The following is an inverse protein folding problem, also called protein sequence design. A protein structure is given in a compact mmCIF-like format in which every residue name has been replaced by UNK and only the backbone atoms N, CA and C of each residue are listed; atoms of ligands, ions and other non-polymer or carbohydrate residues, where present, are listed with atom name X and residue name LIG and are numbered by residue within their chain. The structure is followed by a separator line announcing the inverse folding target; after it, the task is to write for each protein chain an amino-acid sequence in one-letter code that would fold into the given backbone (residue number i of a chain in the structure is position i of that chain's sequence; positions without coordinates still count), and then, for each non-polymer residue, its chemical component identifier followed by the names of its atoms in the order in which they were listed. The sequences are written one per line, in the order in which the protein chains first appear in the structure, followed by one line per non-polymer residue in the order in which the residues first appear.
data_IF_959080207527
#
_entry.id   IF_959080207527
#
_cell.length_a   1.000
_cell.length_b   1.000
_cell.length_c   1.000
_cell.angle_alpha   90.00
_cell.angle_beta   90.00
_cell.angle_gamma   90.00
#
_symmetry.space_group_name_H-M   'P 1'
#
loop_
_entity.id
_entity.type
_entity.pdbx_description
1 polymer ?
#
# COMPACT_ATOMS: atom_id res chain seq x y z
N UNK A 1 46.42 -35.07 5.19
CA UNK A 1 46.24 -36.14 6.79
C UNK A 1 44.84 -35.78 6.58
N UNK A 2 44.58 -36.82 6.62
CA UNK A 2 43.54 -37.90 7.04
C UNK A 2 41.98 -37.45 7.56
N UNK A 3 40.87 -37.30 7.44
CA UNK A 3 39.90 -38.44 7.19
C UNK A 3 40.20 -39.66 8.26
N UNK A 4 38.57 -39.50 8.78
CA UNK A 4 37.92 -40.50 10.15
C UNK A 4 36.69 -39.63 11.05
N UNK A 5 35.95 -40.50 11.06
CA UNK A 5 34.82 -41.89 10.79
C UNK A 5 33.79 -41.45 11.33
N UNK A 6 33.18 -42.10 9.97
CA UNK A 6 31.59 -42.09 10.37
C UNK A 6 31.27 -43.89 11.34
N UNK A 7 30.07 -43.53 11.82
CA UNK A 7 28.78 -44.42 12.17
C UNK A 7 29.49 -45.51 13.32
N UNK A 8 28.61 -45.43 14.41
CA UNK A 8 27.91 -46.83 15.05
C UNK A 8 26.77 -46.68 15.49
N UNK A 9 25.30 -46.90 15.53
CA UNK A 9 24.58 -48.11 16.70
C UNK A 9 23.59 -48.31 16.23
N UNK A 10 23.44 -49.83 15.60
CA UNK A 10 22.51 -50.45 15.38
C UNK A 10 22.90 -51.59 16.35
N UNK A 11 22.07 -52.19 16.91
CA UNK A 11 22.49 -53.21 17.51
C UNK A 11 21.22 -53.90 17.59
N UNK A 12 21.04 -55.61 17.85
CA UNK A 12 19.55 -56.30 17.45
C UNK A 12 19.74 -56.82 19.45
N UNK A 13 18.15 -57.43 18.81
CA UNK A 13 17.73 -58.97 19.53
C UNK A 13 16.74 -58.49 20.81
N UNK A 14 15.69 -58.86 21.19
CA UNK A 14 15.08 -60.65 20.68
C UNK A 14 13.88 -60.60 20.75
N UNK A 15 13.01 -61.83 20.29
CA UNK A 15 11.52 -61.98 20.41
C UNK A 15 11.29 -62.68 21.53
N UNK A 16 9.96 -62.47 22.03
CA UNK A 16 8.66 -63.79 22.73
C UNK A 16 8.37 -63.19 23.42
N UNK A 17 6.80 -63.17 23.16
CA UNK A 17 5.72 -63.90 24.31
C UNK A 17 4.39 -62.87 23.82
N UNK A 18 3.56 -63.77 23.23
CA UNK A 18 1.87 -63.77 23.81
C UNK A 18 1.48 -62.66 23.51
N UNK A 19 -0.16 -62.99 22.67
CA UNK A 19 -1.50 -62.69 22.34
C UNK A 19 -2.33 -62.05 24.13
N UNK A 20 -2.58 -61.26 23.67
CA UNK A 20 -3.90 -60.84 24.33
C UNK A 20 -4.30 -59.64 23.82
N UNK A 21 -5.85 -59.55 23.28
CA UNK A 21 -6.33 -58.37 22.41
C UNK A 21 -6.58 -57.24 23.96
N UNK A 22 -6.47 -55.96 23.22
CA UNK A 22 -7.24 -54.93 23.83
C UNK A 22 -8.26 -54.36 23.24
N UNK A 23 -9.59 -54.91 23.88
CA UNK A 23 -10.56 -53.86 23.98
C UNK A 23 -10.71 -52.65 23.08
N UNK A 24 -11.94 -53.02 21.95
CA UNK A 24 -12.58 -51.71 21.64
C UNK A 24 -13.29 -50.44 21.82
N UNK A 25 -12.26 -49.19 21.72
CA UNK A 25 -13.37 -48.44 22.62
C UNK A 25 -13.16 -47.18 21.49
N UNK A 26 -14.07 -46.61 21.43
CA UNK A 26 -14.43 -45.02 20.73
C UNK A 26 -14.02 -44.54 19.49
N UNK A 27 -14.84 -44.31 18.76
CA UNK A 27 -14.55 -43.34 17.79
C UNK A 27 -13.96 -42.31 17.42
N UNK A 28 -13.13 -42.37 16.86
CA UNK A 28 -12.56 -40.65 16.77
C UNK A 28 -13.53 -40.15 15.61
N UNK A 29 -14.46 -39.19 16.07
CA UNK A 29 -14.73 -38.05 15.66
C UNK A 29 -13.97 -37.37 14.80
N UNK A 30 -13.90 -37.04 13.49
CA UNK A 30 -13.20 -36.38 12.86
C UNK A 30 -13.63 -34.76 12.54
N UNK A 31 -13.38 -34.68 13.76
CA UNK A 31 -13.98 -32.81 14.00
C UNK A 31 -13.14 -32.11 13.16
N UNK A 32 -13.66 -32.38 11.66
CA UNK A 32 -13.31 -30.92 10.97
C UNK A 32 -13.65 -29.58 11.94
N UNK A 33 -12.98 -28.83 12.13
CA UNK A 33 -12.98 -27.18 12.55
C UNK A 33 -13.93 -27.04 11.58
N UNK A 34 -15.11 -26.46 11.96
CA UNK A 34 -16.12 -25.34 10.96
C UNK A 34 -15.08 -24.05 11.60
N UNK A 35 -14.58 -23.72 10.28
CA UNK A 35 -13.94 -22.49 10.23
C UNK A 35 -15.13 -21.32 9.88
N UNK A 36 -15.28 -20.23 11.10
CA UNK A 36 -16.07 -19.15 10.77
C UNK A 36 -16.22 -18.67 9.36
N UNK A 37 -17.51 -18.61 9.01
CA UNK A 37 -17.75 -17.57 7.59
C UNK A 37 -16.83 -16.06 7.71
N UNK A 38 -16.90 -15.81 8.81
CA UNK A 38 -16.24 -14.61 9.35
C UNK A 38 -14.77 -14.77 8.96
N UNK A 39 -13.82 -15.64 9.56
CA UNK A 39 -12.39 -15.93 9.40
C UNK A 39 -12.19 -16.29 8.28
N UNK A 40 -12.82 -17.42 7.49
CA UNK A 40 -13.12 -17.25 5.80
C UNK A 40 -12.98 -15.96 4.62
N UNK A 41 -13.90 -14.59 5.24
CA UNK A 41 -14.03 -13.54 4.20
C UNK A 41 -12.63 -13.37 4.92
N UNK A 42 -12.53 -12.84 6.28
CA UNK A 42 -11.14 -12.41 6.79
C UNK A 42 -10.04 -12.53 5.82
N UNK A 43 -9.89 -13.95 5.59
CA UNK A 43 -8.73 -14.66 5.52
C UNK A 43 -8.53 -14.33 3.26
N UNK A 44 -9.84 -14.45 3.14
CA UNK A 44 -10.26 -13.67 1.96
C UNK A 44 -9.64 -12.30 1.23
N UNK A 45 -10.05 -11.79 1.88
CA UNK A 45 -9.78 -9.90 1.99
C UNK A 45 -8.35 -9.95 2.15
N UNK A 46 -7.35 -10.73 2.83
CA UNK A 46 -6.00 -10.35 3.14
C UNK A 46 -5.22 -11.07 1.34
N UNK A 47 -6.28 -12.17 1.44
CA UNK A 47 -5.32 -12.61 -0.14
C UNK A 47 -5.40 -11.64 -0.88
N UNK A 48 -6.89 -10.81 -0.80
CA UNK A 48 -7.01 -10.24 -2.36
C UNK A 48 -6.39 -8.56 -2.18
N UNK A 49 -6.19 -7.88 -1.40
CA UNK A 49 -5.16 -7.19 -1.07
C UNK A 49 -3.52 -7.42 -1.28
N UNK A 50 -3.65 -8.61 -1.32
CA UNK A 50 -1.64 -9.09 -1.35
C UNK A 50 -1.89 -9.32 -2.47
N UNK A 51 -2.43 -10.06 -3.16
CA UNK A 51 -2.52 -10.42 -4.55
C UNK A 51 -2.15 -9.18 -5.58
N UNK A 52 -2.90 -7.90 -5.06
CA UNK A 52 -2.56 -6.77 -5.63
C UNK A 52 -1.44 -6.01 -5.15
N UNK A 53 -1.03 -6.04 -4.19
CA UNK A 53 0.13 -5.93 -4.16
C UNK A 53 1.51 -6.43 -4.83
N UNK A 54 1.14 -7.86 -4.48
CA UNK A 54 2.11 -8.53 -5.22
C UNK A 54 1.93 -8.23 -7.04
N UNK A 55 1.07 -7.63 -7.40
CA UNK A 55 1.06 -7.46 -8.85
C UNK A 55 1.42 -6.23 -9.15
N UNK A 56 1.34 -5.47 -8.28
CA UNK A 56 2.24 -4.25 -8.47
C UNK A 56 3.74 -4.01 -8.44
N UNK A 57 4.34 -4.66 -7.02
CA UNK A 57 5.52 -5.32 -7.23
C UNK A 57 5.96 -5.78 -8.25
N UNK A 58 5.67 -6.94 -8.74
CA UNK A 58 6.15 -7.55 -10.47
C UNK A 58 6.19 -6.49 -10.95
N UNK A 59 4.63 -5.58 -11.64
CA UNK A 59 4.85 -4.80 -12.23
C UNK A 59 5.97 -3.92 -12.68
N UNK A 60 6.51 -3.10 -11.26
CA UNK A 60 7.76 -2.54 -10.83
C UNK A 60 8.61 -3.18 -10.82
N UNK A 61 9.10 -4.20 -10.27
CA UNK A 61 10.40 -5.39 -10.83
C UNK A 61 10.65 -5.63 -12.29
N UNK A 62 9.74 -6.06 -12.83
CA UNK A 62 9.64 -5.70 -14.26
C UNK A 62 9.92 -4.65 -15.19
N UNK A 63 9.49 -3.57 -14.84
CA UNK A 63 10.08 -1.74 -15.16
C UNK A 63 10.74 -1.72 -14.72
N UNK A 64 11.38 -1.76 -14.49
CA UNK A 64 12.78 -0.72 -13.24
C UNK A 64 13.87 -1.91 -12.71
N UNK A 65 14.22 -2.81 -13.96
CA UNK A 65 15.67 -4.00 -14.01
C UNK A 65 16.73 -2.78 -13.31
N UNK A 66 17.16 -3.52 -12.65
CA UNK A 66 18.80 -3.19 -12.02
C UNK A 66 19.89 -3.29 -13.47
N UNK A 67 20.06 -2.23 -13.62
CA UNK A 67 21.05 -2.33 -15.23
C UNK A 67 22.24 -1.44 -14.91
N UNK A 68 23.38 -1.56 -15.65
CA UNK A 68 23.92 -0.60 -15.72
C UNK A 68 23.57 1.20 -16.56
N UNK A 69 23.76 2.55 -15.78
CA UNK A 69 24.87 2.58 -14.64
C UNK A 69 24.10 2.34 -13.77
N UNK A 70 24.81 0.97 -12.51
CA UNK A 70 24.07 0.86 -11.50
C UNK A 70 24.68 1.90 -10.74
N UNK A 71 25.34 2.57 -10.60
CA UNK A 71 24.93 3.91 -9.74
C UNK A 71 23.44 4.63 -10.12
N UNK A 72 22.86 4.66 -10.50
CA UNK A 72 21.19 5.04 -10.95
C UNK A 72 20.32 3.77 -10.58
N UNK A 73 20.41 2.73 -11.27
CA UNK A 73 19.68 2.05 -10.84
C UNK A 73 18.92 0.83 -9.91
N UNK A 74 20.31 1.05 -8.97
CA UNK A 74 20.30 0.80 -7.48
C UNK A 74 19.89 1.51 -6.64
N UNK A 75 19.92 2.75 -6.34
CA UNK A 75 19.49 3.36 -5.67
C UNK A 75 18.09 3.74 -5.85
N UNK A 76 17.55 3.42 -7.11
CA UNK A 76 16.11 3.87 -7.96
C UNK A 76 15.20 2.37 -7.60
N UNK A 77 15.66 1.40 -7.70
CA UNK A 77 15.06 -0.20 -7.22
C UNK A 77 14.98 -0.11 -5.79
N UNK A 78 15.95 0.00 -4.95
CA UNK A 78 15.91 -0.16 -3.75
C UNK A 78 15.21 0.66 -3.02
N UNK A 79 15.20 1.94 -2.78
CA UNK A 79 14.36 3.17 -2.53
C UNK A 79 12.62 2.88 -2.98
N UNK A 80 12.61 2.50 -3.59
CA UNK A 80 11.05 2.43 -4.40
C UNK A 80 10.46 1.04 -3.72
N UNK A 81 11.20 0.19 -2.94
CA UNK A 81 10.62 -0.80 -2.65
C UNK A 81 11.13 -0.94 -1.16
N UNK A 82 12.03 0.26 -0.30
CA UNK A 82 12.36 0.29 0.88
C UNK A 82 11.16 1.25 1.63
N UNK A 83 10.55 1.97 0.55
CA UNK A 83 9.92 3.31 0.97
C UNK A 83 8.31 2.48 2.19
N UNK A 84 7.26 2.99 2.74
CA UNK A 84 6.40 2.47 3.64
C UNK A 84 5.46 1.91 2.73
N UNK A 85 4.37 0.82 3.01
CA UNK A 85 3.14 0.60 2.16
C UNK A 85 2.53 2.23 2.22
N UNK A 86 1.87 2.09 1.88
CA UNK A 86 0.60 3.05 0.69
C UNK A 86 -0.35 1.77 0.63
N UNK A 87 -1.76 2.15 0.97
CA UNK A 87 -2.93 2.08 0.20
C UNK A 87 -3.23 2.33 -1.01
N UNK A 88 -2.45 3.45 -0.95
CA UNK A 88 -3.08 4.27 -2.64
C UNK A 88 -2.77 3.50 -3.93
N UNK A 89 -1.89 2.60 -3.79
CA UNK A 89 -1.67 2.27 -5.29
C UNK A 89 -2.85 0.90 -5.11
N UNK A 90 -2.92 0.08 -4.15
CA UNK A 90 -4.01 -1.02 -4.31
C UNK A 90 -5.33 -0.91 -4.23
N UNK A 91 -5.69 0.47 -3.96
CA UNK A 91 -6.84 1.21 -3.82
C UNK A 91 -7.19 1.64 -5.68
N UNK A 92 -5.91 2.09 -6.54
CA UNK A 92 -6.29 2.05 -7.26
C UNK A 92 -6.96 1.31 -8.70
N UNK A 93 -6.39 -0.31 -8.24
CA UNK A 93 -6.53 -1.08 -9.12
C UNK A 93 -8.07 -1.68 -8.43
N UNK A 94 -8.20 -1.27 -7.13
CA UNK A 94 -9.90 -1.86 -6.82
C UNK A 94 -11.35 -0.67 -7.25
N UNK A 95 -10.47 0.41 -7.50
CA UNK A 95 -11.39 1.07 -7.55
C UNK A 95 -11.55 0.97 -9.29
N UNK A 96 -10.87 0.21 -9.87
CA UNK A 96 -10.88 -0.01 -11.54
C UNK A 96 -11.88 -1.16 -11.69
N UNK A 97 -11.41 -2.01 -11.20
CA UNK A 97 -12.82 -3.09 -11.14
C UNK A 97 -13.80 -2.96 -10.42
N UNK A 98 -13.75 -2.26 -9.70
CA UNK A 98 -15.35 -1.76 -8.82
C UNK A 98 -16.18 -0.95 -10.17
N UNK A 99 -15.53 -0.64 -11.02
CA UNK A 99 -16.26 -0.04 -12.05
C UNK A 99 -16.16 -0.43 -13.31
N UNK A 100 -16.20 -1.64 -13.30
CA UNK A 100 -16.00 -3.08 -13.97
C UNK A 100 -14.53 -3.10 -15.29
N UNK A 101 -13.53 -2.75 -14.85
CA UNK A 101 -12.61 -2.71 -15.77
C UNK A 101 -11.96 -3.81 -14.67
N UNK A 102 -10.56 -4.44 -16.03
CA UNK A 102 -9.33 -5.32 -15.11
C UNK A 102 -8.31 -4.59 -14.54
N UNK A 103 -7.65 -5.13 -13.39
CA UNK A 103 -6.54 -4.81 -12.91
C UNK A 103 -5.34 -4.15 -13.70
N UNK A 104 -5.24 -4.76 -14.77
CA UNK A 104 -4.01 -4.92 -15.80
C UNK A 104 -4.33 -3.26 -16.77
N UNK A 105 -5.69 -2.89 -16.63
CA UNK A 105 -6.33 -1.60 -16.94
C UNK A 105 -5.29 -0.20 -15.68
N UNK A 106 -5.30 -0.60 -14.51
CA UNK A 106 -4.99 0.05 -13.42
C UNK A 106 -3.32 -0.02 -13.30
N UNK A 107 -2.99 -1.19 -12.96
CA UNK A 107 -1.49 -1.46 -12.38
C UNK A 107 -0.31 -0.91 -13.11
N UNK A 108 -0.63 -0.11 -13.93
CA UNK A 108 0.55 0.79 -14.67
C UNK A 108 0.16 2.25 -13.58
N UNK A 109 -1.00 2.77 -13.38
CA UNK A 109 -0.91 3.60 -12.88
C UNK A 109 -0.95 3.37 -11.42
N UNK A 110 -1.23 2.38 -10.78
CA UNK A 110 -0.75 2.26 -9.02
C UNK A 110 0.28 2.14 -9.00
N UNK A 111 1.19 1.41 -10.12
CA UNK A 111 2.77 1.67 -9.96
C UNK A 111 3.08 3.22 -10.04
N UNK A 112 3.23 4.25 -11.01
CA UNK A 112 3.49 5.23 -10.76
C UNK A 112 2.29 5.91 -9.74
N UNK A 113 1.56 5.77 -8.79
CA UNK A 113 1.32 6.14 -7.95
C UNK A 113 2.19 5.64 -6.75
N UNK A 114 2.41 4.40 -6.46
CA UNK A 114 3.73 4.10 -5.70
C UNK A 114 4.69 4.94 -5.56
N UNK A 115 5.09 5.16 -7.17
CA UNK A 115 6.79 5.72 -7.10
C UNK A 115 6.31 7.31 -6.42
N UNK A 116 5.46 7.61 -6.59
CA UNK A 116 5.30 9.30 -6.37
C UNK A 116 4.78 8.81 -4.47
N UNK A 117 4.45 8.13 -3.96
CA UNK A 117 4.79 7.76 -2.72
C UNK A 117 5.76 7.61 -1.64
N UNK A 118 6.47 6.30 -2.52
CA UNK A 118 8.24 6.57 -2.61
C UNK A 118 8.79 7.52 -2.51
N UNK A 119 8.54 8.68 -3.57
CA UNK A 119 9.68 9.59 -3.70
C UNK A 119 9.33 10.51 -2.48
N UNK A 120 8.33 10.71 -2.15
CA UNK A 120 7.94 11.58 -1.00
C UNK A 120 8.36 11.15 0.20
N UNK A 121 8.23 9.77 -0.04
CA UNK A 121 8.46 9.16 1.52
C UNK A 121 10.12 9.66 1.76
N UNK A 122 10.61 9.24 0.80
CA UNK A 122 12.37 9.07 0.64
C UNK A 122 13.11 10.51 1.02
N UNK A 123 12.42 11.71 0.34
CA UNK A 123 12.58 13.54 0.46
C UNK A 123 12.23 13.73 1.82
N UNK A 124 10.66 13.09 2.52
CA UNK A 124 10.49 13.69 3.68
C UNK A 124 11.55 13.36 4.84
N UNK A 125 12.41 12.27 4.30
CA UNK A 125 12.91 11.72 5.19
C UNK A 125 14.86 12.34 5.14
N UNK A 126 14.69 12.77 4.43
CA UNK A 126 16.17 13.48 3.60
C UNK A 126 16.75 14.39 5.39
N UNK A 127 18.19 13.79 4.92
CA UNK A 127 18.78 14.50 6.55
C UNK A 127 19.39 15.46 5.79
N UNK A 128 18.55 16.95 5.87
CA UNK A 128 19.00 17.68 5.73
C UNK A 128 20.03 18.44 6.99
N UNK A 129 21.25 19.80 6.25
CA UNK A 129 22.35 20.39 7.33
C UNK A 129 21.71 21.03 8.67
N UNK A 130 20.16 21.62 7.42
CA UNK A 130 19.59 22.72 8.84
C UNK A 130 18.35 22.03 9.10
N UNK A 131 17.99 21.09 8.26
CA UNK A 131 17.04 20.32 8.91
C UNK A 131 17.03 19.76 10.76
N UNK A 132 15.69 20.17 11.30
CA UNK A 132 15.74 19.39 12.53
C UNK A 132 16.25 17.76 12.75
N UNK A 133 16.91 17.43 13.12
CA UNK A 133 17.29 15.94 13.60
C UNK A 133 15.95 15.26 13.43
N UNK A 134 15.66 14.12 12.62
CA UNK A 134 14.72 13.18 12.70
C UNK A 134 14.96 12.37 14.10
N UNK A 135 15.05 12.96 15.31
CA UNK A 135 15.00 12.11 16.44
C UNK A 135 13.76 11.36 16.39
N UNK A 136 14.07 10.36 16.64
CA UNK A 136 13.24 8.76 16.01
C UNK A 136 12.66 8.49 14.75
N UNK A 137 13.46 8.94 13.45
CA UNK A 137 13.57 7.98 12.58
C UNK A 137 14.14 6.57 12.23
N UNK A 138 13.18 5.48 12.07
CA UNK A 138 13.78 4.30 12.09
C UNK A 138 13.89 3.97 10.69
N UNK A 139 14.11 5.09 9.53
CA UNK A 139 14.29 4.84 8.26
C UNK A 139 15.48 4.84 8.34
N UNK A 140 16.05 3.68 7.83
CA UNK A 140 17.55 2.74 7.38
C UNK A 140 17.67 4.29 6.15
N UNK A 141 19.26 4.88 5.98
CA UNK A 141 19.54 5.48 5.28
C UNK A 141 20.72 4.76 4.35
N UNK A 142 20.51 3.73 3.41
CA UNK A 142 21.67 3.30 2.33
C UNK A 142 22.23 3.85 1.91
N UNK A 143 21.89 5.27 1.31
CA UNK A 143 22.92 6.21 0.39
C UNK A 143 23.19 6.89 1.26
N UNK A 144 24.27 7.76 0.20
CA UNK A 144 24.09 9.53 0.97
C UNK A 144 23.11 10.18 0.62
N UNK A 145 23.07 11.41 1.36
CA UNK A 145 22.01 12.58 0.66
C UNK A 145 21.72 13.21 0.16
N UNK A 146 22.73 12.89 -1.23
CA UNK A 146 22.95 13.53 -1.90
C UNK A 146 22.72 12.65 -3.52
N UNK A 147 22.34 11.06 -3.24
CA UNK A 147 21.73 10.36 -3.67
C UNK A 147 20.26 10.30 -3.32
N UNK A 148 19.93 10.20 -1.98
CA UNK A 148 18.30 10.01 -1.68
C UNK A 148 17.80 11.44 -2.24
N UNK A 149 18.26 12.89 -2.21
CA UNK A 149 17.77 13.81 -2.81
C UNK A 149 17.14 13.49 -4.19
N UNK A 150 18.80 13.12 -5.27
CA UNK A 150 18.35 12.90 -6.73
C UNK A 150 17.42 11.78 -7.33
N UNK A 151 17.39 10.35 -6.43
CA UNK A 151 16.44 9.43 -6.74
C UNK A 151 15.10 9.49 -6.89
N UNK A 152 14.36 10.24 -6.09
CA UNK A 152 13.43 10.56 -6.57
C UNK A 152 12.57 11.38 -7.61
N UNK A 153 13.93 12.71 -7.94
CA UNK A 153 13.47 13.13 -8.99
C UNK A 153 13.54 12.27 -10.24
N UNK A 154 14.25 11.00 -10.14
CA UNK A 154 14.32 9.85 -11.43
C UNK A 154 12.51 9.20 -11.09
N UNK A 155 12.41 8.85 -10.19
CA UNK A 155 11.05 7.85 -9.65
C UNK A 155 9.80 9.37 -10.30
N UNK A 156 10.01 10.07 -10.10
CA UNK A 156 8.72 10.88 -10.33
C UNK A 156 8.25 10.75 -11.76
N UNK A 157 9.11 11.29 -13.00
CA UNK A 157 9.20 10.93 -14.12
C UNK A 157 9.07 9.56 -14.80
N UNK A 158 10.16 9.10 -13.86
CA UNK A 158 9.64 7.39 -14.46
C UNK A 158 7.80 6.63 -14.18
N UNK A 159 7.02 7.20 -13.21
CA UNK A 159 5.87 7.14 -13.44
C UNK A 159 5.43 7.68 -14.39
N UNK A 160 5.63 8.51 -14.62
CA UNK A 160 4.91 9.28 -16.21
C UNK A 160 5.42 8.81 -17.42
N UNK A 161 6.91 8.56 -17.05
CA UNK A 161 6.77 7.85 -18.38
C UNK A 161 6.05 6.31 -18.56
N UNK A 162 5.94 5.30 -17.63
CA UNK A 162 5.22 4.10 -17.27
C UNK A 162 4.06 4.58 -17.79
N UNK A 163 2.83 5.55 -17.30
CA UNK A 163 1.96 5.85 -17.98
C UNK A 163 1.87 6.12 -19.34
N UNK A 164 2.73 6.58 -20.02
CA UNK A 164 2.70 7.34 -21.57
C UNK A 164 2.97 6.13 -22.17
N UNK A 165 3.72 5.26 -21.79
CA UNK A 165 4.05 4.08 -22.16
C UNK A 165 3.09 2.86 -22.51
N UNK A 166 2.12 3.21 -21.32
CA UNK A 166 1.35 1.92 -21.49
C UNK A 166 0.49 1.63 -22.56
N UNK A 167 -0.01 0.14 -22.39
CA UNK A 167 -1.09 -0.25 -23.67
C UNK A 167 -2.17 0.68 -23.32
N UNK A 168 -2.60 1.11 -22.48
CA UNK A 168 -3.87 1.90 -21.86
C UNK A 168 -3.76 3.13 -22.92
N UNK A 169 -2.13 3.86 -22.42
CA UNK A 169 -2.10 5.18 -23.73
C UNK A 169 -2.00 4.94 -25.06
N UNK A 170 -1.78 3.59 -25.82
CA UNK A 170 -2.51 3.30 -27.18
C UNK A 170 -3.61 3.05 -26.95
N UNK A 171 -4.51 2.32 -26.30
CA UNK A 171 -6.28 2.26 -26.48
C UNK A 171 -6.92 3.40 -26.20
N UNK A 172 -6.52 4.08 -25.26
CA UNK A 172 -7.68 5.35 -24.93
C UNK A 172 -6.10 6.82 -24.41
N UNK A 173 -5.43 7.58 -25.18
CA UNK A 173 -5.18 8.30 -24.54
C UNK A 173 -5.57 9.47 -23.65
N UNK A 174 -7.19 9.93 -24.16
CA UNK A 174 -7.47 10.65 -22.95
C UNK A 174 -7.77 10.10 -21.80
N UNK A 175 -7.98 9.15 -21.91
CA UNK A 175 -7.96 8.81 -20.39
C UNK A 175 -6.71 8.87 -19.08
N UNK A 176 -5.60 8.31 -20.09
CA UNK A 176 -3.77 8.49 -19.33
C UNK A 176 -3.92 9.98 -19.39
N UNK A 177 -4.09 10.70 -20.33
CA UNK A 177 -3.71 12.06 -19.50
C UNK A 177 -4.54 12.88 -18.83
N UNK A 178 -6.23 12.39 -18.54
CA UNK A 178 -6.79 12.77 -17.40
C UNK A 178 -5.73 12.10 -15.83
N UNK A 179 -5.62 10.97 -15.97
CA UNK A 179 -4.87 9.85 -14.86
C UNK A 179 -3.97 10.93 -14.86
N UNK A 180 -2.77 11.51 -15.83
CA UNK A 180 -2.01 12.60 -15.44
C UNK A 180 -1.66 13.32 -14.69
N UNK A 181 -3.08 14.42 -15.19
CA UNK A 181 -3.48 15.35 -14.27
C UNK A 181 -3.54 15.10 -13.36
N UNK A 182 -4.52 13.76 -12.55
CA UNK A 182 -4.75 13.62 -11.38
C UNK A 182 -3.52 13.10 -10.24
N UNK A 183 -2.65 12.53 -10.92
CA UNK A 183 -1.60 12.57 -10.13
C UNK A 183 -0.59 13.32 -10.21
N UNK A 184 0.04 14.22 -11.29
CA UNK A 184 0.22 15.58 -10.80
C UNK A 184 -0.13 16.66 -10.20
N UNK A 185 -1.34 16.57 -9.96
CA UNK A 185 -1.84 17.48 -9.05
C UNK A 185 -1.64 17.05 -7.84
N UNK A 186 -2.10 15.74 -7.21
CA UNK A 186 -1.85 15.36 -6.07
C UNK A 186 -0.72 15.60 -5.28
N UNK A 187 0.49 15.05 -6.34
CA UNK A 187 1.67 15.10 -5.79
C UNK A 187 2.26 16.67 -5.44
N UNK A 188 1.49 17.63 -6.29
CA UNK A 188 2.34 18.46 -6.50
C UNK A 188 1.85 19.91 -5.40
N UNK A 189 1.93 20.94 -5.57
CA UNK A 189 1.53 22.14 -4.85
C UNK A 189 -0.07 22.23 -4.06
N UNK A 190 -1.07 21.28 -4.72
CA UNK A 190 -2.11 21.29 -4.02
C UNK A 190 -2.72 20.10 -3.16
N UNK A 191 -1.71 19.32 -2.76
CA UNK A 191 -1.70 17.83 -2.29
C UNK A 191 -0.04 17.67 -1.34
N UNK A 192 0.32 16.38 -1.61
CA UNK A 192 1.57 16.15 -1.50
C UNK A 192 2.57 17.12 -0.47
N UNK A 193 2.95 17.98 -1.73
CA UNK A 193 4.34 18.59 -1.36
C UNK A 193 3.52 19.82 -0.23
N UNK A 194 2.14 20.49 -0.94
CA UNK A 194 1.91 21.06 0.27
C UNK A 194 1.61 20.81 1.60
N UNK A 195 1.37 19.67 2.23
CA UNK A 195 1.01 18.60 3.64
C UNK A 195 2.27 18.66 4.16
N UNK A 196 3.50 18.00 2.88
CA UNK A 196 5.27 18.47 4.15
C UNK A 196 5.31 19.75 4.32
N UNK A 197 5.09 21.00 3.29
CA UNK A 197 5.44 22.41 3.67
C UNK A 197 5.10 22.62 4.77
N UNK A 198 3.76 22.60 5.34
CA UNK A 198 2.57 23.09 6.12
C UNK A 198 3.02 22.24 7.77
N UNK A 199 3.92 20.31 7.52
CA UNK A 199 4.36 19.75 8.45
C UNK A 199 5.68 20.11 9.13
N UNK A 200 6.55 21.12 7.86
CA UNK A 200 7.99 21.67 8.47
C UNK A 200 7.74 22.74 8.74
N UNK A 201 7.23 23.61 8.44
CA UNK A 201 6.55 25.61 8.92
C UNK A 201 6.22 25.16 10.24
N UNK A 202 5.67 24.36 10.64
CA UNK A 202 4.94 24.00 12.00
C UNK A 202 5.50 23.04 13.17
N UNK A 203 7.13 22.86 12.45
CA UNK A 203 7.27 21.91 13.50
C UNK A 203 7.06 20.69 13.86
N UNK A 204 7.25 19.47 12.38
CA UNK A 204 7.11 18.37 12.70
C UNK A 204 6.27 17.78 13.46
N UNK A 205 4.58 18.48 13.78
CA UNK A 205 3.90 17.86 15.10
C UNK A 205 4.39 17.58 16.06
N UNK A 206 5.71 17.95 16.77
CA UNK A 206 6.50 17.81 18.27
C UNK A 206 5.48 18.40 19.18
N UNK A 207 4.46 17.92 19.97
CA UNK A 207 3.60 18.50 20.62
C UNK A 207 2.75 19.66 20.14
N UNK A 208 2.43 20.30 18.94
CA UNK A 208 1.09 20.65 18.43
C UNK A 208 0.27 20.29 18.99
N UNK A 209 -0.57 21.14 19.87
CA UNK A 209 -1.90 20.30 19.99
C UNK A 209 -3.31 21.16 18.64
N UNK A 210 -2.46 21.29 17.96
CA UNK A 210 -3.08 22.02 16.83
C UNK A 210 -3.54 20.79 15.72
N UNK A 211 -5.16 20.40 16.34
CA UNK A 211 -5.79 18.76 15.65
C UNK A 211 -5.97 19.58 14.05
N UNK A 212 -6.26 20.62 13.83
CA UNK A 212 -6.55 21.54 12.49
C UNK A 212 -5.80 21.49 11.88
N UNK A 213 -4.84 21.55 11.76
CA UNK A 213 -3.28 21.60 11.28
C UNK A 213 -2.73 20.22 11.01
N UNK A 214 -3.33 18.92 11.99
CA UNK A 214 -2.87 17.15 12.02
C UNK A 214 -3.70 16.76 10.78
N UNK A 215 -4.90 17.26 11.15
CA UNK A 215 -6.34 17.42 10.06
C UNK A 215 -5.45 17.85 8.59
N UNK A 216 -5.26 18.98 8.21
CA UNK A 216 -4.84 18.96 7.38
C UNK A 216 -3.71 18.45 6.71
N UNK A 217 -2.62 18.44 7.35
CA UNK A 217 -1.58 17.58 7.13
C UNK A 217 -1.92 16.15 6.04
N UNK A 218 -2.96 15.75 7.21
CA UNK A 218 -3.45 14.02 6.88
C UNK A 218 -4.67 14.09 5.53
N UNK A 219 -4.96 15.39 5.44
CA UNK A 219 -5.73 15.32 3.68
C UNK A 219 -4.74 15.98 3.10
N UNK A 220 -4.08 16.54 2.68
CA UNK A 220 -2.50 17.12 1.87
C UNK A 220 -1.96 15.42 1.23
N UNK A 221 -1.52 14.97 2.49
CA UNK A 221 -0.40 14.01 1.83
C UNK A 221 -1.12 12.41 1.76
N UNK A 222 -1.84 12.27 2.87
CA UNK A 222 -2.85 10.46 2.41
C UNK A 222 -4.09 11.21 1.61
N UNK A 223 -4.97 11.68 2.02
CA UNK A 223 -6.27 12.07 1.63
C UNK A 223 -5.96 12.48 0.40
N UNK A 224 -5.75 13.09 -0.26
CA UNK A 224 -5.21 13.89 -1.66
C UNK A 224 -4.76 12.42 -2.48
N UNK A 225 -3.54 12.03 -1.94
CA UNK A 225 -2.75 10.99 -2.65
C UNK A 225 -3.85 9.54 -2.75
N UNK A 226 -4.82 9.11 -2.16
CA UNK A 226 -5.53 8.10 -2.07
C UNK A 226 -6.79 8.68 -2.94
N UNK A 227 -7.42 9.88 -2.87
CA UNK A 227 -8.45 10.59 -3.28
C UNK A 227 -8.17 10.21 -5.35
N UNK A 228 -6.97 10.33 -5.29
CA UNK A 228 -6.29 10.51 -6.55
C UNK A 228 -5.97 8.87 -7.19
N UNK A 229 -6.09 7.99 -6.49
CA UNK A 229 -6.20 6.63 -7.08
C UNK A 229 -7.24 5.66 -6.97
N UNK A 230 -8.23 6.43 -6.20
CA UNK A 230 -9.97 6.21 -6.21
C UNK A 230 -10.21 6.59 -7.87
N UNK A 231 -9.59 7.89 -7.86
CA UNK A 231 -10.51 8.92 -9.17
C UNK A 231 -9.61 7.71 -10.73
N UNK A 232 -8.30 8.03 -10.25
CA UNK A 232 -7.89 7.19 -11.04
C UNK A 232 -7.87 5.60 -11.82
N UNK A 233 -8.11 4.88 -10.88
CA UNK A 233 -8.79 3.70 -10.86
C UNK A 233 -10.17 3.53 -11.40
N UNK A 234 -11.26 4.19 -11.25
CA UNK A 234 -12.69 4.85 -11.81
C UNK A 234 -12.63 5.24 -12.98
N UNK A 235 -11.21 6.39 -13.50
CA UNK A 235 -11.41 6.44 -14.92
C UNK A 235 -10.57 5.63 -16.01
N UNK A 236 -9.72 4.66 -15.09
CA UNK A 236 -9.51 3.58 -16.16
C UNK A 236 -10.47 2.04 -16.41
N UNK A 237 -11.32 2.32 -15.65
CA UNK A 237 -12.26 0.90 -15.62
C UNK A 237 -12.95 1.31 -16.34
N UNK A 238 -13.11 2.79 -16.46
CA UNK A 238 -14.44 3.60 -17.55
C UNK A 238 -15.83 3.62 -16.59
N UNK A 239 -15.32 4.02 -15.13
CA UNK A 239 -16.99 4.50 -14.39
C UNK A 239 -17.41 6.13 -15.47
N UNK A 240 -18.39 6.03 -14.92
CA UNK A 240 -19.15 7.60 -15.22
C UNK A 240 -18.25 8.43 -14.28
N UNK A 241 -18.68 9.81 -14.31
CA UNK A 241 -18.33 10.66 -13.57
C UNK A 241 -18.70 11.18 -12.27
N UNK A 242 -19.92 10.42 -11.83
CA UNK A 242 -20.59 10.29 -10.71
C UNK A 242 -19.55 9.35 -9.92
N UNK A 243 -19.12 7.72 -10.41
CA UNK A 243 -18.45 6.97 -9.92
C UNK A 243 -16.74 7.24 -9.83
N UNK A 244 -16.74 7.96 -10.48
CA UNK A 244 -15.39 8.41 -10.57
C UNK A 244 -14.98 9.61 -9.48
N UNK A 245 -16.25 10.66 -8.67
CA UNK A 245 -16.31 11.06 -7.79
C UNK A 245 -16.63 10.83 -7.07
N UNK A 246 -17.38 9.55 -6.74
CA UNK A 246 -17.66 8.98 -5.70
C UNK A 246 -16.21 7.98 -5.20
N UNK A 247 -16.08 7.52 -5.72
CA UNK A 247 -14.21 6.96 -5.32
C UNK A 247 -13.46 7.71 -5.18
N UNK A 248 -13.12 9.39 -5.77
CA UNK A 248 -12.13 10.55 -4.69
C UNK A 248 -12.47 10.44 -3.45
N UNK A 249 -14.02 10.43 -3.50
CA UNK A 249 -14.00 10.88 -1.78
C UNK A 249 -13.68 9.84 -0.80
N UNK A 250 -14.01 8.29 -1.42
CA UNK A 250 -14.36 7.31 -0.81
C UNK A 250 -12.12 6.79 -0.67
N UNK A 251 -11.62 7.44 -1.42
CA UNK A 251 -10.24 7.62 -1.21
C UNK A 251 -9.46 8.56 -0.48
N UNK A 252 -10.00 9.38 -0.35
CA UNK A 252 -9.72 10.69 0.66
C UNK A 252 -9.88 9.94 2.04
N UNK A 253 -11.76 9.61 2.11
CA UNK A 253 -11.47 9.36 3.48
C UNK A 253 -11.08 8.27 3.83
N UNK A 254 -10.54 7.15 3.11
CA UNK A 254 -9.66 6.13 3.57
C UNK A 254 -8.11 6.94 3.98
N UNK A 255 -7.69 7.32 2.94
CA UNK A 255 -6.77 8.46 3.17
C UNK A 255 -5.98 9.22 4.35
N UNK A 256 -7.52 10.09 5.22
CA UNK A 256 -7.63 10.27 6.20
C UNK A 256 -7.15 9.77 6.89
N UNK A 257 -8.03 8.06 7.04
CA UNK A 257 -8.40 7.62 8.35
C UNK A 257 -6.76 7.52 8.41
N UNK A 258 -5.75 6.52 7.04
CA UNK A 258 -4.56 6.51 7.25
C UNK A 258 -3.58 7.01 7.86
N UNK A 259 -3.90 8.41 7.47
CA UNK A 259 -3.04 9.65 7.97
C UNK A 259 -3.25 9.77 9.86
N UNK A 260 -4.06 10.01 9.58
CA UNK A 260 -4.49 9.90 11.54
C UNK A 260 -3.92 8.58 12.09
N UNK A 261 -4.15 7.08 11.88
CA UNK A 261 -3.90 6.12 12.38
C UNK A 261 -2.04 6.39 12.13
N UNK A 262 -1.46 6.37 11.48
CA UNK A 262 -0.30 6.91 11.02
C UNK A 262 0.44 8.16 12.07
N UNK A 263 -0.45 8.74 12.30
CA UNK A 263 -0.20 10.53 13.11
C UNK A 263 0.42 10.11 14.60
N UNK A 264 1.51 10.90 15.04
CA UNK A 264 2.04 10.97 16.07
C UNK A 264 1.19 12.25 16.52
N UNK A 265 0.43 11.95 17.97
CA UNK A 265 -0.64 13.35 18.44
C UNK A 265 -1.52 12.34 19.37
N UNK A 266 -1.48 13.49 20.49
CA UNK A 266 -2.45 13.17 22.13
C UNK A 266 -3.94 12.60 21.79
N UNK A 267 -4.53 11.94 22.98
CA UNK A 267 -6.07 11.38 22.99
C UNK A 267 -6.37 10.17 21.56
N UNK A 268 -6.24 8.81 22.27
CA UNK A 268 -6.79 8.12 21.54
C UNK A 268 -7.95 7.97 21.09
N UNK A 269 -8.90 8.97 22.50
CA UNK A 269 -10.56 8.72 21.86
C UNK A 269 -11.24 9.70 21.10
N UNK A 270 -10.37 10.69 21.08
CA UNK A 270 -10.92 11.79 20.19
C UNK A 270 -10.19 11.26 18.67
N UNK A 271 -9.04 10.89 17.92
CA UNK A 271 -8.83 10.34 16.94
C UNK A 271 -9.92 9.00 16.45
N UNK A 272 -10.30 8.06 17.76
CA UNK A 272 -10.80 6.61 17.36
C UNK A 272 -12.14 7.56 17.08
N UNK A 273 -13.53 8.86 17.25
CA UNK A 273 -14.52 9.00 16.99
C UNK A 273 -14.23 9.91 15.48
N UNK A 274 -12.89 10.57 15.15
CA UNK A 274 -13.05 11.29 13.90
C UNK A 274 -13.12 10.15 12.97
N UNK A 275 -12.11 9.09 12.91
CA UNK A 275 -12.27 7.52 12.35
C UNK A 275 -13.22 7.39 12.39
N UNK A 276 -13.84 6.91 12.95
CA UNK A 276 -15.46 6.47 13.28
C UNK A 276 -16.47 6.94 12.18
N UNK A 277 -16.21 8.53 11.96
CA UNK A 277 -17.32 9.19 11.43
C UNK A 277 -16.54 9.25 9.83
N UNK A 278 -15.18 9.30 9.64
CA UNK A 278 -14.74 9.11 8.42
C UNK A 278 -15.20 7.65 7.86
N UNK A 279 -15.46 6.75 8.46
CA UNK A 279 -15.68 5.50 8.15
C UNK A 279 -17.10 5.21 7.35
N UNK A 280 -17.73 6.12 8.09
CA UNK A 280 -19.37 6.00 8.01
C UNK A 280 -19.40 6.87 6.94
N UNK A 281 -18.30 8.02 6.48
CA UNK A 281 -18.48 8.93 5.51
C UNK A 281 -18.07 7.91 3.76
N UNK A 282 -17.06 7.33 4.21
CA UNK A 282 -16.20 6.80 3.52
C UNK A 282 -17.42 5.55 2.99
N UNK A 283 -17.74 4.79 3.92
CA UNK A 283 -19.30 3.45 3.17
C UNK A 283 -20.17 4.38 2.20
N UNK A 284 -20.85 5.26 2.71
CA UNK A 284 -22.03 6.33 2.28
C UNK A 284 -21.66 6.52 0.66
N UNK A 285 -20.21 6.85 0.63
CA UNK A 285 -19.64 6.84 -1.25
C UNK A 285 -19.85 5.52 -1.82
N UNK A 286 -19.78 4.63 -0.80
CA UNK A 286 -20.06 3.13 -1.54
C UNK A 286 -21.59 2.74 -2.06
N UNK A 287 -22.44 3.53 -1.47
CA UNK A 287 -23.31 3.17 -1.63
C UNK A 287 -24.12 2.70 -3.18
N UNK A 288 -23.12 3.66 -4.11
CA UNK A 288 -24.07 4.24 -5.38
C UNK A 288 -23.71 2.54 -6.20
N UNK A 289 -22.20 1.85 -5.69
CA UNK A 289 -22.04 0.26 -6.14
C UNK A 289 -22.75 -0.65 -6.19
N UNK A 290 -23.38 -1.48 -6.77
CA UNK A 290 -24.23 -2.98 -6.34
C UNK A 290 -22.77 -3.68 -7.24
N UNK A 291 -22.53 -4.85 -5.76
CA UNK A 291 -22.17 -6.25 -6.85
C UNK A 291 -21.11 -6.56 -5.54
N UNK A 292 -20.18 -7.29 -6.07
CA UNK A 292 -19.46 -8.60 -4.92
C UNK A 292 -18.02 -7.97 -5.17
N UNK A 293 -17.78 -6.90 -5.38
CA UNK A 293 -16.33 -6.24 -5.19
C UNK A 293 -16.52 -5.17 -4.07
N UNK A 294 -18.01 -4.59 -3.94
CA UNK A 294 -18.04 -3.36 -2.72
C UNK A 294 -17.60 -3.66 -1.23
N UNK A 295 -17.73 -5.25 -1.06
CA UNK A 295 -17.42 -6.37 0.27
C UNK A 295 -15.73 -5.96 0.39
N UNK A 296 -15.32 -6.33 -0.81
CA UNK A 296 -13.38 -6.36 -1.02
C UNK A 296 -13.09 -4.86 -0.40
N UNK A 297 -13.33 -4.23 -1.46
CA UNK A 297 -12.61 -2.68 -1.10
C UNK A 297 -13.18 -2.41 -0.09
N UNK A 298 -14.65 -2.01 1.05
CA UNK A 298 -15.27 -1.84 2.41
C UNK A 298 -13.84 -2.16 3.48
N UNK A 299 -13.14 -3.54 2.78
CA UNK A 299 -12.18 -4.13 4.30
C UNK A 299 -10.97 -3.08 4.37
N UNK A 300 -11.02 -2.34 3.59
CA UNK A 300 -9.79 -1.01 3.18
C UNK A 300 -9.47 -0.49 4.40
N UNK A 301 -10.83 -0.08 4.70
CA UNK A 301 -11.13 0.56 6.28
C UNK A 301 -10.98 -0.30 7.58
N UNK A 302 -10.20 -1.21 7.16
CA UNK A 302 -9.65 -2.02 8.14
C UNK A 302 -7.99 -2.56 8.56
N UNK A 303 -7.57 -1.99 7.30
CA UNK A 303 -6.08 -2.34 7.03
C UNK A 303 -5.24 -0.94 7.54
#
# INVERSE_FOLDING_TARGET
MAATSLSHLYGQLSSNNICSPPILNRSRSFYRPIVSMTTIMEQQNKSYWAAIETQIDTHLKKSMPIRPPTSVFVPLHHLTFSASKSTAPPLCIAACELVGGFADDAVTAASAIHLMHAAAFTHQHLQLSDGPMHEGSTVEHMFKPNIELLTPDGMVPFGFELLGLSEQAQKNSDRILRVIIEISRAVGSQGVVDGMYQEILHGKLKGVDDEEMMMYVCEKKEGELHACAGACGAILGGGSEEEIEKLRKYGFYVGMIQGMLNGIGKNKQERFEIVKKLKDLALKELELFQGKNVDQISTLLEM
#
